data_IF_718559572152
#
_entry.id   IF_718559572152
#
_cell.length_a   1.000
_cell.length_b   1.000
_cell.length_c   1.000
_cell.angle_alpha   90.00
_cell.angle_beta   90.00
_cell.angle_gamma   90.00
#
_symmetry.space_group_name_H-M   'P 1'
#
loop_
_entity.id
_entity.type
_entity.pdbx_description
1 polymer ?
#
# COMPACT_ATOMS: atom_id res chain seq x y z
N UNK A 1 -51.70 29.15 37.95
CA UNK A 1 -50.77 29.93 37.90
C UNK A 1 -49.47 29.45 37.71
N UNK A 2 -48.54 30.49 36.98
CA UNK A 2 -48.58 31.24 36.12
C UNK A 2 -48.16 30.64 34.80
N UNK A 3 -48.13 31.36 33.87
CA UNK A 3 -47.77 31.51 32.35
C UNK A 3 -46.21 32.04 32.74
N UNK A 4 -45.95 32.61 30.90
CA UNK A 4 -44.79 32.18 30.12
C UNK A 4 -43.80 33.70 29.86
N UNK A 5 -42.42 33.53 29.44
CA UNK A 5 -42.44 34.75 28.32
C UNK A 5 -41.14 33.72 28.03
N UNK A 6 -40.76 33.72 26.61
CA UNK A 6 -40.46 34.95 25.09
C UNK A 6 -38.99 35.45 24.35
N UNK A 7 -39.08 35.30 23.22
CA UNK A 7 -37.77 36.13 22.93
C UNK A 7 -36.36 35.11 22.47
N UNK A 8 -36.65 34.28 21.29
CA UNK A 8 -36.68 34.84 19.36
C UNK A 8 -35.28 36.06 19.46
N UNK A 9 -34.76 35.68 18.18
CA UNK A 9 -34.74 36.72 17.47
C UNK A 9 -33.85 35.57 16.32
N UNK A 10 -34.35 35.18 15.14
CA UNK A 10 -34.07 35.22 13.96
C UNK A 10 -33.23 36.54 13.22
N UNK A 11 -32.28 36.09 12.83
CA UNK A 11 -31.41 37.15 11.87
C UNK A 11 -31.10 36.14 10.41
N UNK A 12 -31.80 36.21 9.40
CA UNK A 12 -31.49 36.04 7.72
C UNK A 12 -30.80 37.34 7.28
N UNK A 13 -29.60 36.50 6.76
CA UNK A 13 -29.45 37.26 6.11
C UNK A 13 -28.79 36.58 4.88
N UNK A 14 -29.54 36.98 3.52
CA UNK A 14 -29.20 36.45 2.44
C UNK A 14 -28.75 36.93 1.38
N UNK A 15 -28.18 36.67 0.20
CA UNK A 15 -27.96 37.33 -1.54
C UNK A 15 -26.76 38.04 -1.28
N UNK A 16 -25.89 37.65 -1.96
CA UNK A 16 -24.63 38.32 -2.75
C UNK A 16 -24.11 37.09 -3.67
N UNK A 17 -24.88 37.13 -4.64
CA UNK A 17 -24.17 36.57 -6.37
C UNK A 17 -23.42 37.37 -6.52
N UNK A 18 -22.28 36.72 -7.43
CA UNK A 18 -21.35 37.14 -8.38
C UNK A 18 -20.35 35.56 -8.89
N UNK A 19 -21.10 35.45 -10.11
CA UNK A 19 -20.77 34.37 -10.49
C UNK A 19 -19.34 35.09 -11.65
N UNK A 20 -18.02 34.30 -11.22
CA UNK A 20 -17.06 34.56 -12.16
C UNK A 20 -16.08 33.56 -12.58
N UNK A 21 -16.68 33.27 -14.15
CA UNK A 21 -15.91 32.31 -14.93
C UNK A 21 -14.45 32.88 -14.92
N UNK A 22 -13.58 31.78 -14.56
CA UNK A 22 -12.18 32.31 -15.29
C UNK A 22 -12.11 30.80 -15.79
N UNK A 23 -12.31 30.78 -16.94
CA UNK A 23 -11.36 29.59 -18.14
C UNK A 23 -9.79 29.68 -17.57
N UNK A 24 -9.13 28.96 -17.48
CA UNK A 24 -7.82 28.88 -17.36
C UNK A 24 -7.13 27.89 -18.92
N UNK A 25 -6.53 28.45 -20.05
CA UNK A 25 -6.71 27.78 -20.92
C UNK A 25 -5.39 26.71 -21.06
N UNK A 26 -5.64 25.74 -21.04
CA UNK A 26 -4.70 24.54 -21.86
C UNK A 26 -4.03 25.32 -22.40
N UNK A 27 -2.78 25.30 -22.19
CA UNK A 27 -1.42 25.73 -23.07
C UNK A 27 -1.06 24.49 -23.23
N UNK A 28 -1.01 24.02 -24.18
CA UNK A 28 0.20 22.74 -25.45
C UNK A 28 1.25 23.43 -25.48
N UNK A 29 2.24 22.52 -24.83
CA UNK A 29 3.99 23.37 -25.23
C UNK A 29 4.47 22.29 -25.50
N UNK A 30 4.77 21.63 -26.82
CA UNK A 30 5.43 20.60 -27.23
C UNK A 30 7.41 21.04 -27.07
N UNK A 31 7.63 20.09 -26.94
CA UNK A 31 8.91 19.86 -27.40
C UNK A 31 10.43 21.04 -26.84
N UNK A 32 11.40 21.35 -25.89
CA UNK A 32 12.55 21.46 -26.37
C UNK A 32 13.44 20.88 -25.12
N UNK A 33 14.42 20.06 -25.29
CA UNK A 33 15.56 19.10 -24.84
C UNK A 33 15.76 20.01 -23.11
N UNK A 34 15.12 19.50 -22.03
CA UNK A 34 16.03 19.83 -21.17
C UNK A 34 17.12 19.94 -20.47
N UNK A 35 18.05 21.15 -20.20
CA UNK A 35 19.00 21.54 -19.71
C UNK A 35 18.78 21.42 -18.33
N UNK A 36 19.16 20.68 -17.16
CA UNK A 36 18.88 19.80 -15.98
C UNK A 36 19.01 21.79 -15.24
N UNK A 37 17.49 21.93 -14.88
CA UNK A 37 17.93 23.00 -13.54
C UNK A 37 18.37 22.87 -12.12
N UNK A 38 18.89 23.30 -12.03
CA UNK A 38 19.69 23.92 -10.66
C UNK A 38 18.77 23.23 -9.34
N UNK A 39 18.63 22.24 -8.68
CA UNK A 39 18.18 22.19 -7.37
C UNK A 39 18.45 23.08 -6.76
N UNK A 40 17.30 23.87 -5.58
CA UNK A 40 17.59 24.55 -4.64
C UNK A 40 17.55 23.53 -3.14
N UNK A 41 18.33 23.89 -2.34
CA UNK A 41 18.65 22.94 -1.25
C UNK A 41 18.05 24.09 -0.23
N UNK A 42 16.87 23.08 0.15
CA UNK A 42 16.11 23.58 1.79
C UNK A 42 16.65 23.79 2.54
N UNK A 43 18.22 23.98 3.11
CA UNK A 43 18.99 24.58 4.38
C UNK A 43 20.49 24.80 4.22
N UNK A 44 20.82 25.17 4.37
CA UNK A 44 22.49 25.78 4.68
C UNK A 44 23.30 25.12 5.56
N UNK A 45 22.40 24.13 6.18
CA UNK A 45 22.84 23.17 7.07
C UNK A 45 23.57 21.84 6.75
N UNK A 46 24.00 20.90 7.42
CA UNK A 46 24.50 19.81 7.25
C UNK A 46 23.16 18.81 7.18
N UNK A 47 22.15 18.94 7.58
CA UNK A 47 20.54 18.60 6.65
C UNK A 47 20.02 19.27 5.42
N UNK A 48 20.57 19.36 4.35
CA UNK A 48 20.13 19.43 3.05
C UNK A 48 19.46 18.38 2.33
N UNK A 49 17.85 18.72 2.12
CA UNK A 49 17.41 18.10 1.35
C UNK A 49 17.10 18.58 0.24
N UNK A 50 17.38 18.39 -1.06
CA UNK A 50 16.68 18.15 -2.60
C UNK A 50 15.46 19.10 -2.50
N UNK A 51 14.92 20.16 -3.70
CA UNK A 51 13.72 20.68 -3.79
C UNK A 51 13.60 20.13 -5.60
N UNK A 52 12.64 19.35 -5.92
CA UNK A 52 12.07 19.56 -7.39
C UNK A 52 11.03 20.33 -7.34
N UNK A 53 10.69 21.09 -5.95
CA UNK A 53 9.36 22.39 -5.77
C UNK A 53 9.97 23.76 -6.61
N UNK A 54 9.28 24.56 -7.11
CA UNK A 54 10.06 26.10 -7.36
C UNK A 54 10.56 26.21 -6.22
N UNK A 55 11.50 27.49 -6.31
CA UNK A 55 11.67 28.25 -5.28
C UNK A 55 10.65 29.01 -4.01
N UNK A 56 9.78 29.77 -4.70
CA UNK A 56 8.87 30.04 -3.84
C UNK A 56 8.01 28.90 -2.97
N UNK A 57 7.81 28.16 -3.74
CA UNK A 57 6.43 27.24 -3.05
C UNK A 57 7.50 26.48 -2.13
N UNK A 58 9.00 25.95 -2.37
CA UNK A 58 9.79 25.58 -1.08
C UNK A 58 9.63 26.52 0.17
N UNK A 59 10.00 27.61 -0.28
CA UNK A 59 10.12 29.07 0.58
C UNK A 59 8.87 29.12 1.48
N UNK A 60 7.42 29.35 0.64
CA UNK A 60 6.22 29.46 1.50
C UNK A 60 5.64 28.00 2.22
N UNK A 61 6.54 27.05 2.21
CA UNK A 61 6.09 25.37 2.74
C UNK A 61 7.51 25.34 3.47
N UNK A 62 8.13 25.99 3.66
CA UNK A 62 9.62 25.82 4.30
C UNK A 62 9.38 25.27 5.88
N UNK A 63 8.82 25.53 6.88
CA UNK A 63 8.25 24.69 7.91
C UNK A 63 8.31 23.28 7.79
N UNK A 64 7.12 23.25 6.93
CA UNK A 64 6.50 21.87 7.18
C UNK A 64 7.48 20.60 6.34
N UNK A 65 8.23 21.34 5.48
CA UNK A 65 9.29 20.49 4.34
C UNK A 65 9.98 19.81 5.44
N UNK A 66 10.91 21.02 6.65
CA UNK A 66 11.88 20.93 7.70
C UNK A 66 11.08 19.87 8.62
N UNK A 67 9.73 19.80 8.89
CA UNK A 67 9.23 18.66 10.06
C UNK A 67 9.45 17.58 9.21
N UNK A 68 9.28 17.31 7.95
CA UNK A 68 9.33 15.62 7.32
C UNK A 68 10.65 15.80 6.92
N UNK A 69 12.02 16.60 7.13
CA UNK A 69 13.25 15.56 7.09
C UNK A 69 13.93 15.19 7.97
N UNK A 70 14.40 13.88 7.89
CA UNK A 70 14.84 13.03 8.51
C UNK A 70 16.10 12.78 8.60
N UNK A 71 16.65 12.58 9.59
CA UNK A 71 18.50 11.88 9.19
C UNK A 71 18.67 11.33 10.82
N UNK A 72 17.86 10.33 10.33
CA UNK A 72 19.13 8.78 11.62
C UNK A 72 19.90 8.01 10.91
N UNK A 73 20.93 8.35 12.29
CA UNK A 73 22.26 7.77 12.00
C UNK A 73 22.64 6.97 13.18
N UNK A 74 23.70 5.76 12.80
CA UNK A 74 23.97 4.43 13.48
C UNK A 74 24.46 5.33 14.73
N UNK A 75 23.64 5.02 16.01
CA UNK A 75 23.98 5.26 17.45
C UNK A 75 25.71 5.57 18.06
N UNK A 76 26.32 4.20 17.72
CA UNK A 76 27.48 3.68 17.91
C UNK A 76 28.62 4.23 16.78
N UNK A 77 28.10 4.76 15.30
CA UNK A 77 28.88 5.88 14.58
C UNK A 77 28.13 6.79 13.55
N UNK A 78 27.93 7.86 14.16
CA UNK A 78 26.92 9.07 14.17
C UNK A 78 27.34 9.71 12.88
N UNK A 79 28.51 9.54 12.03
CA UNK A 79 28.57 9.75 10.58
C UNK A 79 27.93 9.22 9.89
N UNK A 80 27.65 7.74 10.04
CA UNK A 80 26.47 7.32 8.99
C UNK A 80 25.31 7.30 9.12
N UNK A 81 24.43 7.46 8.23
CA UNK A 81 23.31 7.76 8.18
C UNK A 81 22.31 6.32 8.09
N UNK A 82 21.62 5.93 8.64
CA UNK A 82 20.81 4.46 8.31
C UNK A 82 19.64 5.07 7.04
N UNK A 83 18.64 6.18 7.97
CA UNK A 83 18.00 6.51 6.87
C UNK A 83 17.90 7.87 7.24
N UNK A 84 17.22 8.32 5.49
CA UNK A 84 17.66 10.04 5.33
C UNK A 84 16.73 10.55 3.86
N UNK A 85 16.30 11.48 4.61
CA UNK A 85 15.43 12.27 3.79
C UNK A 85 16.39 13.03 2.81
N UNK A 86 16.12 12.69 1.66
CA UNK A 86 16.93 13.05 0.61
C UNK A 86 16.28 14.46 -0.76
N UNK A 87 15.23 14.48 -1.11
CA UNK A 87 14.70 15.11 -1.97
C UNK A 87 12.89 15.29 -1.59
N UNK A 88 12.18 16.14 -1.64
CA UNK A 88 10.90 16.53 -1.62
C UNK A 88 10.69 17.03 -3.65
N UNK A 89 10.09 15.53 -3.90
CA UNK A 89 9.31 15.74 -5.13
C UNK A 89 8.29 16.57 -4.99
N UNK A 90 7.05 16.77 -4.24
CA UNK A 90 6.07 17.28 -4.76
C UNK A 90 5.12 17.68 -3.38
N UNK A 91 4.26 19.05 -3.81
CA UNK A 91 3.30 18.79 -2.48
C UNK A 91 2.19 18.36 -3.06
N UNK A 92 1.56 16.98 -2.30
CA UNK A 92 0.31 16.68 -2.70
C UNK A 92 -0.93 17.15 -2.05
N UNK A 93 -2.28 17.14 -2.94
CA UNK A 93 -3.09 17.71 -2.20
C UNK A 93 -4.37 16.61 -1.82
N UNK A 94 -5.17 16.67 -0.63
CA UNK A 94 -5.83 15.90 -0.50
C UNK A 94 -7.15 16.39 -1.04
N UNK A 95 -7.83 14.74 -1.94
CA UNK A 95 -9.08 15.23 -2.44
C UNK A 95 -8.75 15.40 -4.56
N UNK A 96 -7.33 15.46 -4.30
CA UNK A 96 -6.74 15.32 -5.60
C UNK A 96 -6.27 14.31 -6.61
N UNK A 97 -6.26 14.12 -7.94
CA UNK A 97 -5.72 13.05 -8.77
C UNK A 97 -4.19 13.54 -8.53
N UNK A 98 -3.39 12.31 -8.63
CA UNK A 98 -1.81 12.89 -8.54
C UNK A 98 -1.03 11.97 -9.59
N UNK A 99 -0.28 11.99 -10.67
CA UNK A 99 0.10 11.60 -11.95
C UNK A 99 1.83 11.37 -10.40
N UNK A 100 2.24 10.35 -9.87
CA UNK A 100 3.28 9.43 -9.29
C UNK A 100 4.13 9.83 -10.12
N UNK A 101 4.35 8.67 -11.44
CA UNK A 101 5.73 8.50 -12.25
C UNK A 101 5.90 9.97 -12.74
N UNK A 102 4.89 11.33 -13.03
CA UNK A 102 5.21 12.30 -13.28
C UNK A 102 5.63 13.01 -12.22
N UNK A 103 5.42 13.06 -11.00
CA UNK A 103 6.14 13.93 -9.97
C UNK A 103 7.54 13.56 -8.88
N UNK A 104 7.48 12.25 -9.56
CA UNK A 104 8.82 11.26 -8.69
C UNK A 104 9.76 11.44 -9.63
N UNK A 105 9.78 11.93 -11.29
CA UNK A 105 10.57 12.06 -12.29
C UNK A 105 10.64 10.68 -12.60
N UNK A 106 10.64 9.40 -12.12
CA UNK A 106 10.82 7.98 -12.63
C UNK A 106 10.28 8.42 -14.19
N UNK A 107 11.02 7.33 -15.39
CA UNK A 107 10.95 7.54 -16.24
C UNK A 107 9.50 6.16 -16.54
N UNK A 108 8.62 6.33 -17.89
CA UNK A 108 8.02 5.09 -18.46
C UNK A 108 8.91 4.07 -18.43
N UNK A 109 9.91 4.37 -19.21
CA UNK A 109 10.53 3.19 -19.78
C UNK A 109 11.50 2.31 -18.57
N UNK A 110 11.80 2.84 -17.67
CA UNK A 110 12.20 2.26 -16.47
C UNK A 110 11.53 1.33 -15.74
N UNK A 111 9.85 1.58 -15.72
CA UNK A 111 9.27 0.48 -15.40
C UNK A 111 9.21 -0.88 -16.05
N UNK A 112 9.22 -1.75 -15.25
CA UNK A 112 9.30 -3.46 -15.78
C UNK A 112 7.89 -3.14 -16.92
N UNK A 113 7.92 -4.27 -17.84
CA UNK A 113 7.04 -4.48 -19.32
C UNK A 113 6.22 -5.81 -18.28
N UNK A 114 6.49 -6.72 -17.55
CA UNK A 114 6.15 -7.76 -17.03
C UNK A 114 6.14 -7.76 -15.67
N UNK A 115 5.24 -7.83 -14.82
CA UNK A 115 5.48 -8.48 -13.44
C UNK A 115 5.37 -9.50 -13.46
N UNK A 116 6.27 -10.92 -12.67
CA UNK A 116 6.04 -12.65 -12.42
C UNK A 116 6.06 -11.61 -10.95
N UNK A 117 4.46 -12.37 -10.18
CA UNK A 117 4.06 -12.36 -8.93
C UNK A 117 3.78 -13.70 -9.12
N UNK A 118 4.25 -14.60 -8.36
CA UNK A 118 3.85 -15.95 -8.37
C UNK A 118 2.28 -15.79 -7.10
N UNK A 119 1.30 -16.28 -7.51
CA UNK A 119 0.18 -15.88 -6.75
C UNK A 119 0.47 -16.47 -5.25
N UNK A 120 0.03 -16.05 -4.40
CA UNK A 120 0.35 -16.58 -2.72
C UNK A 120 -0.89 -16.88 -2.00
N UNK A 121 -1.03 -18.03 -1.14
CA UNK A 121 -2.71 -17.75 -0.15
C UNK A 121 -2.00 -16.77 1.12
N UNK A 122 -3.25 -15.68 1.44
CA UNK A 122 -2.45 -14.73 1.95
C UNK A 122 -2.50 -15.38 3.43
N UNK A 123 -1.47 -14.48 4.48
CA UNK A 123 -1.25 -15.04 5.68
C UNK A 123 -1.32 -13.49 6.09
N UNK A 124 -1.91 -13.89 7.58
CA UNK A 124 -1.94 -12.73 8.35
C UNK A 124 -1.27 -13.17 10.10
N UNK A 125 -0.79 -12.30 10.88
CA UNK A 125 -0.05 -12.64 12.19
C UNK A 125 -1.36 -11.97 13.51
N UNK A 126 -1.94 -12.58 13.68
CA UNK A 126 -3.01 -12.42 14.90
C UNK A 126 -2.54 -12.47 16.23
N UNK A 127 -1.93 -11.59 16.94
CA UNK A 127 -1.77 -10.86 18.23
C UNK A 127 -2.21 -10.46 19.07
N UNK A 128 -2.70 -10.84 20.39
CA UNK A 128 -3.22 -10.25 21.62
C UNK A 128 -1.87 -9.18 21.94
N UNK A 129 -2.40 -8.05 22.07
CA UNK A 129 -1.66 -6.88 22.69
C UNK A 129 -2.91 -5.70 23.09
N UNK A 130 -1.77 -4.95 23.94
CA UNK A 130 -2.68 -3.55 24.21
C UNK A 130 -1.98 -2.43 23.79
N UNK A 131 -2.82 -1.58 23.29
CA UNK A 131 -2.26 -0.40 22.69
C UNK A 131 -2.48 0.91 23.59
N UNK A 132 -1.41 1.69 23.93
CA UNK A 132 -1.85 3.06 25.05
C UNK A 132 -0.77 3.44 24.21
N UNK A 133 -1.96 4.45 24.31
CA UNK A 133 -1.60 5.91 23.39
C UNK A 133 -0.42 6.45 24.87
N UNK A 134 -0.29 7.61 24.19
CA UNK A 134 1.43 8.20 24.68
C UNK A 134 0.84 9.14 26.02
N UNK A 135 -0.40 9.32 25.81
CA UNK A 135 -0.69 10.00 27.48
C UNK A 135 -0.70 9.35 28.02
N UNK A 136 -0.86 8.11 28.07
CA UNK A 136 -1.60 6.67 29.28
C UNK A 136 -0.05 6.07 30.01
N UNK A 137 0.65 5.71 28.46
CA UNK A 137 2.12 5.87 28.72
C UNK A 137 3.06 5.84 27.68
N UNK A 138 4.21 6.60 28.37
CA UNK A 138 4.99 7.26 27.12
C UNK A 138 6.04 5.88 26.96
N UNK A 139 6.30 5.56 25.84
CA UNK A 139 7.34 5.08 25.36
C UNK A 139 8.93 5.52 25.18
N UNK A 140 10.04 4.83 25.36
CA UNK A 140 11.10 5.21 25.88
C UNK A 140 11.94 4.95 24.23
N UNK A 141 12.36 5.59 23.65
CA UNK A 141 13.42 5.40 22.88
C UNK A 141 14.65 6.52 23.06
N UNK A 142 15.58 6.01 22.57
CA UNK A 142 17.22 6.39 22.53
C UNK A 142 17.57 7.63 21.90
N UNK A 143 16.78 7.70 20.71
CA UNK A 143 16.71 8.92 19.68
C UNK A 143 15.08 9.43 19.28
N UNK A 144 15.22 9.93 18.13
CA UNK A 144 13.78 10.30 17.53
C UNK A 144 13.61 9.07 16.65
N UNK A 145 12.19 8.15 17.08
CA UNK A 145 11.90 7.05 16.13
C UNK A 145 10.73 7.19 15.12
N UNK A 146 10.09 8.40 15.41
CA UNK A 146 8.93 8.56 14.90
C UNK A 146 8.71 10.89 14.56
N UNK A 147 8.55 10.60 13.52
CA UNK A 147 8.23 11.99 13.17
C UNK A 147 7.57 13.38 13.65
N UNK A 148 6.19 12.69 14.16
CA UNK A 148 5.01 12.95 15.33
C UNK A 148 5.37 13.11 16.27
N UNK A 149 6.68 12.81 16.69
CA UNK A 149 6.83 13.18 18.38
C UNK A 149 6.72 11.54 19.32
N UNK A 150 5.86 12.06 20.08
CA UNK A 150 5.53 10.91 21.43
C UNK A 150 5.24 9.88 21.06
N UNK A 151 5.63 8.57 21.58
CA UNK A 151 5.58 7.65 20.85
C UNK A 151 4.18 7.00 22.31
N UNK A 152 3.09 6.25 21.72
CA UNK A 152 2.98 5.83 23.25
C UNK A 152 3.68 3.96 22.70
N UNK A 153 2.81 3.07 23.72
CA UNK A 153 3.19 1.53 23.72
C UNK A 153 2.25 0.36 23.28
N UNK A 154 3.16 -0.24 22.47
CA UNK A 154 1.98 -1.55 21.63
C UNK A 154 2.47 -2.65 22.68
N UNK A 155 1.89 -3.42 23.72
CA UNK A 155 2.27 -3.65 25.21
C UNK A 155 1.84 -5.42 24.51
N UNK A 156 3.02 -6.02 24.04
CA UNK A 156 3.04 -7.49 23.82
C UNK A 156 3.42 -8.72 25.05
N UNK A 157 2.34 -10.27 25.10
CA UNK A 157 2.39 -10.88 26.16
C UNK A 157 4.14 -11.21 26.26
N UNK A 158 3.96 -11.16 27.50
CA UNK A 158 5.75 -11.96 27.47
C UNK A 158 5.97 -13.13 26.92
N UNK A 159 4.80 -13.54 26.91
CA UNK A 159 5.05 -15.33 26.41
C UNK A 159 5.48 -15.39 24.83
N UNK A 160 5.44 -14.05 24.33
CA UNK A 160 5.22 -14.12 22.73
C UNK A 160 6.75 -13.59 22.60
N UNK A 161 7.86 -14.43 22.72
CA UNK A 161 9.17 -13.80 21.86
C UNK A 161 9.81 -13.39 20.77
N UNK A 162 8.78 -13.42 20.19
CA UNK A 162 8.97 -13.01 18.79
C UNK A 162 7.91 -12.83 17.70
N UNK A 163 7.32 -11.20 17.17
CA UNK A 163 6.36 -11.05 16.35
C UNK A 163 6.59 -11.35 14.76
N UNK A 164 6.08 -12.49 14.54
CA UNK A 164 7.13 -13.03 12.92
C UNK A 164 5.64 -12.47 11.92
N UNK A 165 5.65 -11.42 10.88
CA UNK A 165 4.77 -11.07 10.31
C UNK A 165 5.01 -11.69 8.78
N UNK A 166 4.43 -12.68 8.56
CA UNK A 166 4.26 -12.57 6.95
C UNK A 166 4.13 -11.74 6.26
N UNK A 167 5.28 -11.48 5.48
CA UNK A 167 6.12 -10.85 4.17
C UNK A 167 5.09 -11.28 2.87
N UNK A 168 4.21 -11.14 2.62
CA UNK A 168 4.32 -10.82 0.91
C UNK A 168 4.48 -10.60 -0.57
N UNK A 169 4.53 -10.51 -1.58
CA UNK A 169 4.40 -9.70 -2.70
C UNK A 169 3.26 -9.33 -2.99
N UNK A 170 2.92 -7.58 -2.98
CA UNK A 170 1.71 -7.09 -2.88
C UNK A 170 1.13 -6.86 -4.56
N UNK A 171 1.75 -7.86 -5.13
CA UNK A 171 1.08 -8.76 -6.66
C UNK A 171 0.85 -10.03 -6.39
N UNK A 172 1.23 -10.80 -4.98
CA UNK A 172 0.73 -11.70 -5.23
C UNK A 172 -0.37 -12.58 -4.27
N UNK A 173 -0.98 -11.58 -3.87
CA UNK A 173 -2.23 -11.43 -2.86
C UNK A 173 -3.56 -10.73 -3.52
N UNK A 174 -4.89 -11.33 -3.38
CA UNK A 174 -6.04 -10.71 -4.03
C UNK A 174 -6.05 -9.53 -3.47
N UNK A 175 -6.43 -8.36 -4.70
CA UNK A 175 -6.62 -7.04 -4.34
C UNK A 175 -7.73 -6.76 -2.90
N UNK A 176 -8.64 -7.70 -2.77
CA UNK A 176 -9.74 -7.95 -1.29
C UNK A 176 -8.78 -7.77 -0.51
N UNK A 177 -7.94 -8.60 -0.32
CA UNK A 177 -7.07 -8.82 1.33
C UNK A 177 -6.28 -7.37 1.31
N UNK A 178 -5.42 -7.06 0.24
CA UNK A 178 -4.88 -5.53 0.68
C UNK A 178 -5.93 -4.42 1.21
N UNK A 179 -7.33 -4.39 0.30
CA UNK A 179 -8.50 -3.96 1.20
C UNK A 179 -8.87 -4.38 2.07
N UNK A 180 -8.88 -5.21 2.88
CA UNK A 180 -9.03 -5.48 4.50
C UNK A 180 -8.06 -4.55 5.48
N UNK A 181 -6.61 -4.98 4.79
CA UNK A 181 -6.20 -3.37 5.84
C UNK A 181 -6.04 -2.06 5.10
N UNK A 182 -7.65 -1.52 4.47
CA UNK A 182 -7.24 -0.55 4.09
C UNK A 182 -6.53 0.09 3.08
N UNK A 183 -5.56 -1.03 1.95
CA UNK A 183 -4.83 -0.35 1.27
C UNK A 183 -4.95 -0.45 -0.05
N UNK A 184 -4.40 -0.15 -1.21
CA UNK A 184 -4.50 -0.51 -2.84
C UNK A 184 -3.36 -0.14 -3.14
N UNK A 185 -2.83 -1.23 -4.52
CA UNK A 185 -1.81 -1.40 -5.20
C UNK A 185 -1.98 -0.66 -6.89
N UNK A 186 -1.49 0.28 -6.66
CA UNK A 186 -1.79 0.90 -7.94
C UNK A 186 -0.50 1.17 -8.56
N UNK A 187 -0.75 0.77 -10.03
CA UNK A 187 0.17 1.08 -11.10
C UNK A 187 0.62 2.48 -11.17
N UNK A 188 2.19 2.60 -11.52
CA UNK A 188 2.44 4.22 -11.62
C UNK A 188 1.70 4.87 -13.01
N UNK A 189 1.46 3.68 -13.76
CA UNK A 189 1.05 4.13 -15.38
C UNK A 189 -0.67 4.70 -15.03
N UNK A 190 -0.84 5.11 -13.84
CA UNK A 190 -2.20 5.30 -13.53
C UNK A 190 -2.61 6.35 -12.06
N UNK A 191 -3.24 7.30 -12.41
CA UNK A 191 -2.80 8.52 -11.26
C UNK A 191 -4.28 8.08 -10.12
N UNK A 192 -3.25 8.45 -8.83
CA UNK A 192 -3.61 8.01 -7.99
C UNK A 192 -4.41 8.80 -7.20
N UNK A 193 -5.47 8.93 -6.72
CA UNK A 193 -6.95 9.45 -5.88
C UNK A 193 -6.34 9.81 -4.60
N UNK A 194 -5.78 11.33 -4.09
CA UNK A 194 -5.42 11.11 -2.42
C UNK A 194 -6.60 11.60 -1.75
N UNK A 195 -6.88 10.24 -0.81
CA UNK A 195 -8.44 10.98 0.25
C UNK A 195 -8.60 11.99 0.52
N UNK A 196 -9.23 12.94 0.43
CA UNK A 196 -9.62 14.09 1.01
C UNK A 196 -9.87 13.80 2.60
N UNK A 197 -8.99 14.79 3.41
CA UNK A 197 -9.57 15.13 4.36
C UNK A 197 -10.48 15.93 5.78
N UNK A 198 -10.57 15.85 6.59
CA UNK A 198 -11.82 16.50 7.54
C UNK A 198 -11.01 17.99 8.12
N UNK A 199 -9.35 17.70 8.11
CA UNK A 199 -8.81 18.86 8.70
C UNK A 199 -8.06 19.45 7.71
N UNK A 200 -7.84 21.09 7.68
CA UNK A 200 -7.24 21.84 6.94
C UNK A 200 -5.59 21.28 7.38
N UNK A 201 -5.67 21.82 8.13
CA UNK A 201 -3.98 21.37 8.38
C UNK A 201 -3.50 19.86 7.74
N UNK A 202 -4.05 18.97 7.41
CA UNK A 202 -3.61 17.56 6.55
C UNK A 202 -3.79 17.96 4.89
N UNK A 203 -4.26 18.96 4.45
CA UNK A 203 -4.55 18.89 3.22
C UNK A 203 -3.38 18.76 2.37
N UNK A 204 -2.39 18.78 2.69
CA UNK A 204 -1.07 18.88 2.22
C UNK A 204 -0.12 18.35 2.72
N UNK A 205 -0.01 17.50 1.33
CA UNK A 205 1.30 15.97 2.06
C UNK A 205 2.12 16.06 1.17
N UNK A 206 3.52 16.18 2.02
CA UNK A 206 4.55 16.47 1.04
C UNK A 206 5.35 14.54 0.80
N UNK A 207 5.43 14.98 -0.19
CA UNK A 207 6.00 13.66 -0.92
C UNK A 207 7.41 13.76 -1.26
N UNK A 208 7.98 12.92 0.01
CA UNK A 208 9.33 13.25 0.59
C UNK A 208 10.02 11.60 -0.03
N UNK A 209 11.39 11.98 -1.22
CA UNK A 209 12.29 10.99 -0.87
C UNK A 209 13.04 10.34 0.69
N UNK A 210 13.28 9.29 0.97
CA UNK A 210 13.69 8.95 2.12
C UNK A 210 14.64 7.61 1.78
N UNK A 211 15.77 7.48 1.97
CA UNK A 211 16.78 6.38 1.45
C UNK A 211 17.32 5.23 3.03
N UNK A 212 16.44 4.35 2.68
CA UNK A 212 16.74 3.65 4.07
C UNK A 212 17.79 2.28 4.03
N UNK A 213 18.93 2.59 4.50
CA UNK A 213 20.25 1.40 4.52
C UNK A 213 19.69 0.13 5.05
N UNK A 214 19.99 -0.68 4.71
CA UNK A 214 19.54 -2.17 4.39
C UNK A 214 19.44 -2.60 6.03
N UNK A 215 21.04 -2.01 6.53
CA UNK A 215 21.35 -1.94 8.38
C UNK A 215 20.59 -0.69 9.28
N UNK A 216 19.82 -0.34 8.57
CA UNK A 216 18.66 0.40 9.17
C UNK A 216 17.50 -0.37 11.02
N UNK A 217 16.99 -1.12 10.48
CA UNK A 217 15.88 -2.17 11.57
C UNK A 217 16.99 -2.59 12.14
N UNK A 218 18.07 -3.06 12.17
CA UNK A 218 18.95 -3.74 13.46
C UNK A 218 19.89 -2.58 14.07
N UNK A 219 20.66 -1.90 13.28
CA UNK A 219 21.25 -0.30 13.89
C UNK A 219 21.41 0.77 14.60
N UNK A 220 19.33 0.74 14.12
CA UNK A 220 18.92 1.96 14.36
C UNK A 220 17.48 1.65 15.25
N UNK A 221 16.17 1.12 14.74
CA UNK A 221 15.27 1.04 15.27
C UNK A 221 15.10 -0.08 16.25
N UNK A 222 15.92 -1.17 16.14
CA UNK A 222 15.72 -2.28 17.06
C UNK A 222 16.87 -2.09 18.35
N UNK A 223 17.85 -0.93 18.01
CA UNK A 223 18.96 -0.42 19.21
C UNK A 223 18.03 0.44 20.14
N UNK A 224 18.26 -0.03 21.91
CA UNK A 224 18.03 0.96 22.68
C UNK A 224 18.48 2.54 22.86
N UNK A 225 19.49 2.66 22.34
CA UNK A 225 20.35 3.81 21.72
C UNK A 225 19.81 4.75 20.42
N UNK A 226 19.09 3.88 19.69
CA UNK A 226 18.33 4.35 18.54
C UNK A 226 17.12 4.35 18.86
N UNK A 227 16.04 3.93 17.62
CA UNK A 227 14.57 4.09 17.58
C UNK A 227 14.27 3.57 18.91
N UNK A 228 14.51 2.31 20.05
CA UNK A 228 14.34 1.84 21.09
C UNK A 228 13.31 0.86 20.54
N UNK A 229 13.31 0.32 20.00
CA UNK A 229 11.89 -0.84 19.11
C UNK A 229 11.04 -0.64 17.97
N UNK A 230 10.56 -1.56 17.21
CA UNK A 230 9.95 -1.23 16.07
C UNK A 230 8.88 -0.33 16.40
N UNK A 231 8.42 0.76 15.50
CA UNK A 231 6.90 1.52 15.76
C UNK A 231 5.99 0.66 14.57
N UNK A 232 4.60 0.88 15.07
CA UNK A 232 3.70 1.08 13.92
C UNK A 232 2.94 2.36 14.57
N UNK A 233 2.26 2.94 13.52
CA UNK A 233 1.31 3.99 13.33
C UNK A 233 0.66 4.47 12.84
N UNK A 234 -1.09 5.23 13.58
CA UNK A 234 -2.10 5.87 12.91
C UNK A 234 -1.92 7.02 12.25
N UNK A 235 -2.72 7.84 11.70
CA UNK A 235 -3.27 9.08 11.50
C UNK A 235 -4.36 9.17 10.37
N UNK A 236 -5.29 10.32 10.63
CA UNK A 236 -6.47 10.47 9.83
C UNK A 236 -6.20 11.43 8.21
N UNK A 237 -5.46 11.04 7.46
CA UNK A 237 -5.03 11.06 6.36
C UNK A 237 -4.50 10.19 5.44
N UNK A 238 -4.51 9.91 4.31
CA UNK A 238 -3.51 8.79 3.48
C UNK A 238 -2.48 9.01 3.19
N UNK A 239 -1.56 7.51 3.41
CA UNK A 239 0.10 7.71 2.70
C UNK A 239 0.12 6.90 1.37
N UNK A 240 0.75 7.40 0.77
CA UNK A 240 1.37 7.14 -0.58
C UNK A 240 3.06 5.91 -0.31
N UNK A 241 3.47 5.23 -0.50
CA UNK A 241 4.64 4.68 -0.40
C UNK A 241 5.23 3.89 -2.09
N UNK A 242 6.20 4.69 -2.49
CA UNK A 242 6.29 4.46 -4.24
C UNK A 242 7.97 4.25 -4.22
N UNK A 243 8.05 2.71 -4.27
CA UNK A 243 9.67 2.65 -4.52
C UNK A 243 10.13 3.52 -5.71
N UNK A 244 11.59 4.11 -5.49
CA UNK A 244 11.82 4.73 -6.60
C UNK A 244 13.11 3.84 -7.08
N UNK A 245 13.22 2.60 -7.37
CA UNK A 245 14.43 1.91 -7.72
C UNK A 245 13.84 0.23 -7.48
N UNK A 246 14.42 -0.36 -9.11
CA UNK A 246 14.42 -1.80 -8.36
C UNK A 246 15.15 -2.48 -7.59
N UNK A 247 15.67 -1.66 -7.02
CA UNK A 247 16.76 -2.19 -6.03
C UNK A 247 16.29 -2.31 -4.82
N UNK A 248 14.68 -1.38 -4.74
CA UNK A 248 13.89 -1.47 -3.49
C UNK A 248 13.65 -2.70 -2.77
N UNK A 249 13.86 -2.83 -1.26
CA UNK A 249 13.60 -3.89 -0.62
C UNK A 249 12.61 -3.65 0.63
N UNK A 250 12.62 -4.78 1.29
CA UNK A 250 11.54 -4.71 2.54
C UNK A 250 10.01 -4.85 1.85
N UNK A 251 9.57 -4.58 3.17
CA UNK A 251 7.92 -4.30 3.46
C UNK A 251 6.89 -3.71 4.23
N UNK A 252 6.45 -3.02 3.60
CA UNK A 252 5.44 -1.87 4.57
C UNK A 252 4.34 -3.42 5.59
N UNK A 253 4.52 -2.80 6.63
CA UNK A 253 3.39 -3.63 7.66
C UNK A 253 2.18 -2.56 7.89
N UNK A 254 1.16 -3.48 7.42
CA UNK A 254 0.05 -3.22 7.78
C UNK A 254 -0.85 -3.99 8.98
N UNK A 255 -1.42 -3.43 9.73
CA UNK A 255 -2.25 -3.65 10.74
C UNK A 255 -3.72 -3.46 10.92
N UNK A 256 -4.82 -3.89 11.39
CA UNK A 256 -5.70 -3.80 11.74
C UNK A 256 -6.12 -4.23 12.86
N UNK A 257 -6.67 -3.68 13.72
CA UNK A 257 -7.82 -3.87 15.27
C UNK A 257 -9.08 -4.63 15.46
N UNK A 258 -8.51 -5.49 15.88
CA UNK A 258 -9.99 -6.72 15.73
C UNK A 258 -10.96 -6.58 16.60
N UNK A 259 -10.65 -5.31 17.58
CA UNK A 259 -11.18 -5.50 18.18
C UNK A 259 -10.69 -6.73 19.64
N UNK A 260 -11.52 -6.27 21.29
CA UNK A 260 -11.14 -7.32 22.06
C UNK A 260 -9.71 -7.24 22.63
N UNK A 261 -8.86 -6.52 22.26
CA UNK A 261 -7.33 -6.40 22.29
C UNK A 261 -6.69 -7.45 21.62
N UNK A 262 -7.04 -7.70 20.73
CA UNK A 262 -6.38 -8.50 18.71
C UNK A 262 -5.77 -7.68 17.54
N UNK A 263 -5.31 -7.91 17.40
CA UNK A 263 -4.54 -7.09 16.33
C UNK A 263 -4.01 -8.24 15.29
N UNK A 264 -3.85 -7.84 13.87
CA UNK A 264 -3.87 -8.39 12.47
C UNK A 264 -3.03 -7.79 12.21
N UNK A 265 -1.71 -8.13 11.36
CA UNK A 265 -0.59 -7.70 10.99
C UNK A 265 0.13 -8.63 9.59
N UNK A 266 0.08 -7.57 8.97
CA UNK A 266 0.77 -7.99 7.45
C UNK A 266 1.73 -7.44 6.68
N UNK A 267 2.87 -8.12 6.23
CA UNK A 267 3.65 -7.26 5.49
C UNK A 267 3.58 -7.48 4.03
N UNK A 268 3.78 -6.05 3.36
CA UNK A 268 3.73 -6.24 2.11
C UNK A 268 4.81 -5.38 1.09
N UNK A 269 5.46 -6.52 0.29
CA UNK A 269 6.59 -5.70 -0.57
C UNK A 269 5.77 -4.89 -1.84
N UNK A 270 6.39 -3.50 -1.81
CA UNK A 270 5.69 -2.68 -3.33
C UNK A 270 6.60 -2.86 -4.23
N UNK A 271 5.98 -3.69 -5.46
CA UNK A 271 7.17 -4.06 -6.85
C UNK A 271 7.32 -2.80 -6.99
N UNK A 272 8.67 -2.14 -7.94
CA UNK A 272 9.21 -1.32 -8.13
C UNK A 272 7.98 -0.82 -9.56
N UNK A 273 7.32 0.06 -9.92
CA UNK A 273 6.41 0.55 -10.91
C UNK A 273 4.90 0.29 -10.68
N UNK A 274 4.97 0.15 -8.76
CA UNK A 274 3.76 0.45 -8.38
C UNK A 274 3.88 1.17 -7.24
N UNK A 275 2.57 2.07 -6.76
CA UNK A 275 2.58 2.71 -5.22
C UNK A 275 1.43 1.83 -4.64
N UNK A 276 2.38 1.80 -3.43
CA UNK A 276 0.63 1.28 -1.99
C UNK A 276 -0.02 2.99 -1.29
N UNK A 277 -1.05 2.83 -1.73
CA UNK A 277 -1.71 3.89 -0.61
C UNK A 277 -2.07 3.05 0.40
N UNK A 278 -2.36 3.71 1.02
CA UNK A 278 -2.93 3.55 2.21
C UNK A 278 -3.94 4.79 2.86
N UNK A 279 -5.08 4.32 3.02
CA UNK A 279 -6.25 5.14 3.60
C UNK A 279 -6.16 5.67 5.47
N UNK A 280 -6.90 6.55 5.39
CA UNK A 280 -6.73 7.44 6.76
C UNK A 280 -6.84 6.28 8.10
N UNK A 281 -6.71 6.66 9.11
CA UNK A 281 -6.71 5.76 9.83
C UNK A 281 -6.03 4.06 9.86
N UNK A 282 -4.93 3.86 9.00
CA UNK A 282 -4.74 2.61 8.64
C UNK A 282 -3.12 2.29 9.56
N UNK A 283 -3.24 1.06 10.16
CA UNK A 283 -2.24 0.68 11.25
C UNK A 283 -1.30 0.54 10.33
N UNK A 284 -0.04 0.99 10.09
CA UNK A 284 1.01 1.01 9.43
C UNK A 284 2.62 0.98 9.83
N UNK A 285 3.73 0.71 9.62
CA UNK A 285 4.86 0.77 9.78
C UNK A 285 5.76 0.64 8.87
N UNK A 286 6.72 1.28 8.17
CA UNK A 286 7.51 0.90 6.94
C UNK A 286 9.05 1.05 7.39
N UNK A 287 9.33 0.99 8.63
CA UNK A 287 10.65 0.39 9.32
C UNK A 287 11.36 -0.93 8.77
N UNK A 288 11.12 -1.54 8.18
CA UNK A 288 11.81 -2.95 7.23
C UNK A 288 11.86 -2.14 6.06
N UNK A 289 11.75 -1.15 5.15
CA UNK A 289 12.57 -1.06 3.39
C UNK A 289 13.35 -0.96 3.83
N UNK A 290 13.95 -1.02 2.61
CA UNK A 290 15.64 -0.93 1.83
C UNK A 290 15.75 -0.43 0.67
N UNK A 291 16.46 1.06 0.43
CA UNK A 291 16.49 1.72 -0.59
C UNK A 291 15.59 3.21 -0.62
N UNK A 292 15.64 3.42 -1.71
CA UNK A 292 14.96 5.04 -1.62
C UNK A 292 13.25 5.00 -2.52
N UNK A 293 12.25 5.05 -1.28
CA UNK A 293 11.54 5.59 -1.26
C UNK A 293 10.80 6.93 -1.28
N UNK A 294 9.73 7.19 -2.15
CA UNK A 294 9.05 8.45 -2.22
C UNK A 294 7.29 8.16 -1.02
N UNK A 295 7.49 8.74 0.29
CA UNK A 295 6.49 8.92 0.71
C UNK A 295 5.84 9.82 0.95
N UNK A 296 4.49 9.96 0.52
CA UNK A 296 4.15 11.04 1.04
C UNK A 296 3.46 11.29 2.62
N UNK A 297 3.50 12.32 3.33
CA UNK A 297 3.42 13.02 5.17
C UNK A 297 3.18 14.12 5.27
N UNK A 298 2.66 14.25 6.30
CA UNK A 298 2.41 15.60 6.97
C UNK A 298 2.49 15.81 8.12
N UNK A 299 3.70 16.33 8.82
CA UNK A 299 3.65 16.25 10.79
C UNK A 299 2.05 16.70 11.17
N UNK A 300 1.85 15.86 11.99
CA UNK A 300 0.60 16.53 12.63
C UNK A 300 0.77 15.79 14.60
N UNK A 301 0.21 16.40 15.30
CA UNK A 301 -0.31 15.75 16.28
C UNK A 301 -1.56 14.71 16.57
N UNK A 302 -2.21 14.94 15.60
CA UNK A 302 -3.28 13.32 15.68
C UNK A 302 -2.84 12.09 15.06
N UNK A 303 -1.71 12.02 15.21
CA UNK A 303 -1.08 10.78 14.42
C UNK A 303 -0.71 9.88 15.95
N UNK A 304 -0.94 8.99 16.17
CA UNK A 304 -0.96 7.71 16.76
C UNK A 304 -0.30 7.29 16.67
N UNK A 305 1.75 7.17 17.31
CA UNK A 305 2.55 5.75 17.27
C UNK A 305 3.06 4.91 18.16
N UNK A 306 2.95 3.89 18.31
CA UNK A 306 3.58 3.47 19.26
C UNK A 306 4.37 2.34 18.76
N UNK A 307 5.40 1.80 20.20
CA UNK A 307 6.47 1.18 20.00
C UNK A 307 6.10 -0.44 20.51
N UNK A 308 6.53 -1.02 20.07
CA UNK A 308 6.23 -2.88 20.37
C UNK A 308 6.88 -3.19 21.62
N UNK A 309 6.49 -3.06 22.67
CA UNK A 309 7.33 -3.60 23.96
C UNK A 309 6.64 -5.29 24.67
N UNK A 310 7.12 -5.74 25.38
CA UNK A 310 7.29 -7.04 26.24
C UNK A 310 6.46 -6.13 27.28
N UNK A 311 5.56 -6.41 27.64
CA UNK A 311 4.33 -6.90 28.66
C UNK A 311 5.43 -7.12 29.88
N UNK A 312 6.11 -6.68 30.17
CA UNK A 312 7.03 -6.81 31.58
C UNK A 312 7.37 -5.39 32.47
N UNK A 313 7.85 -5.33 33.80
CA UNK A 313 8.33 -4.36 34.49
C UNK A 313 8.74 -3.47 33.35
N UNK A 314 9.94 -4.01 33.05
CA UNK A 314 11.30 -3.20 32.69
C UNK A 314 10.77 -2.56 31.23
N UNK A 315 9.47 -3.05 30.29
CA UNK A 315 9.10 -2.87 28.98
C UNK A 315 10.57 -2.89 27.84
N UNK A 316 11.01 -3.83 27.97
CA UNK A 316 11.91 -4.42 27.22
C UNK A 316 11.72 -4.32 25.29
N UNK A 317 12.30 -4.52 24.52
CA UNK A 317 12.10 -4.22 23.31
C UNK A 317 11.40 -6.15 22.52
N UNK A 318 10.41 -5.64 21.99
CA UNK A 318 9.82 -6.83 21.48
C UNK A 318 10.31 -7.06 20.03
N UNK A 319 10.88 -7.94 20.00
CA UNK A 319 11.58 -8.82 19.06
C UNK A 319 10.32 -8.71 17.97
N UNK A 320 10.68 -8.43 17.05
CA UNK A 320 9.74 -8.40 15.48
C UNK A 320 10.79 -8.57 14.59
N UNK A 321 10.35 -10.00 13.60
CA UNK A 321 10.63 -10.06 12.35
C UNK A 321 9.75 -10.11 11.41
N UNK A 322 10.27 -10.32 9.44
CA UNK A 322 9.10 -10.49 8.64
C UNK A 322 10.02 -12.09 8.18
N UNK A 323 8.62 -12.79 8.02
CA UNK A 323 9.29 -13.66 6.94
C UNK A 323 8.12 -14.21 5.96
N UNK A 324 9.14 -14.22 4.88
CA UNK A 324 8.58 -14.75 3.84
C UNK A 324 7.53 -15.48 3.31
N UNK A 325 6.33 -15.29 2.74
CA UNK A 325 5.08 -16.54 2.79
C UNK A 325 5.45 -17.35 1.43
N UNK A 326 5.58 -18.17 1.30
CA UNK A 326 5.57 -19.63 -0.13
C UNK A 326 4.50 -19.56 -0.86
N UNK A 327 5.12 -19.76 -2.09
CA UNK A 327 4.02 -19.28 -3.22
C UNK A 327 2.94 -20.29 -2.98
N UNK A 328 1.71 -20.27 -3.61
CA UNK A 328 0.70 -20.93 -3.26
C UNK A 328 1.54 -22.24 -4.51
N UNK A 329 1.66 -23.46 -3.95
CA UNK A 329 1.90 -24.42 -5.04
C UNK A 329 0.50 -24.71 -5.16
N UNK A 330 0.18 -24.57 -6.19
CA UNK A 330 -1.30 -24.84 -7.11
C UNK A 330 -1.03 -26.17 -7.66
N UNK A 331 -1.85 -27.15 -6.64
CA UNK A 331 -1.80 -28.80 -7.07
C UNK A 331 -1.86 -28.61 -8.19
N UNK A 332 -0.92 -29.78 -9.25
CA UNK A 332 -0.96 -29.71 -10.32
C UNK A 332 -2.07 -30.34 -11.28
N UNK A 333 -3.22 -31.09 -10.33
CA UNK A 333 -4.33 -31.55 -10.26
C UNK A 333 -5.42 -30.11 -10.75
N UNK A 334 -5.15 -28.92 -9.91
CA UNK A 334 -5.99 -27.41 -9.84
C UNK A 334 -5.90 -27.03 -11.76
N UNK A 335 -4.52 -27.26 -11.82
CA UNK A 335 -3.80 -26.75 -13.19
C UNK A 335 -4.73 -27.23 -14.20
N UNK A 336 -4.49 -28.57 -14.09
CA UNK A 336 -4.92 -29.86 -15.12
C UNK A 336 -6.46 -29.44 -15.28
N UNK A 337 -7.01 -29.38 -14.04
CA UNK A 337 -8.16 -28.72 -13.86
C UNK A 337 -9.01 -28.24 -14.91
N UNK A 338 -8.34 -26.89 -14.64
CA UNK A 338 -8.78 -25.61 -15.19
C UNK A 338 -8.27 -25.68 -16.85
N UNK A 339 -7.29 -25.95 -16.89
CA UNK A 339 -6.67 -26.37 -18.22
C UNK A 339 -7.73 -27.01 -19.25
N UNK A 340 -8.07 -28.07 -18.46
CA UNK A 340 -8.94 -29.25 -18.84
C UNK A 340 -10.73 -28.80 -19.07
N UNK A 341 -11.04 -27.33 -18.47
CA UNK A 341 -12.20 -26.91 -18.48
C UNK A 341 -12.19 -25.76 -19.40
N UNK A 342 -11.39 -25.14 -19.60
CA UNK A 342 -11.31 -24.24 -21.11
C UNK A 342 -10.90 -25.01 -22.01
N UNK A 343 -10.23 -25.45 -22.37
CA UNK A 343 -10.16 -26.34 -23.85
C UNK A 343 -11.71 -26.94 -24.13
N UNK A 344 -12.02 -27.70 -22.87
CA UNK A 344 -13.95 -28.21 -23.37
C UNK A 344 -14.37 -27.20 -23.88
N UNK A 345 -14.42 -25.88 -23.07
CA UNK A 345 -15.38 -24.49 -23.38
C UNK A 345 -14.80 -24.40 -25.19
N UNK A 346 -13.69 -24.50 -25.69
CA UNK A 346 -13.27 -24.08 -26.70
C UNK A 346 -13.51 -25.02 -27.44
N UNK A 347 -13.63 -26.44 -27.45
CA UNK A 347 -13.99 -27.38 -28.11
C UNK A 347 -15.58 -27.35 -28.48
N UNK A 348 -16.29 -26.84 -27.48
CA UNK A 348 -17.53 -26.81 -27.50
C UNK A 348 -18.32 -25.47 -28.43
N UNK A 349 -17.36 -24.38 -28.46
CA UNK A 349 -17.72 -22.81 -29.17
C UNK A 349 -17.65 -23.31 -30.43
N UNK A 350 -16.14 -24.05 -30.48
CA UNK A 350 -15.56 -24.40 -32.17
C UNK A 350 -17.08 -25.23 -33.17
N UNK A 351 -17.53 -26.37 -32.25
CA UNK A 351 -18.32 -27.49 -32.65
C UNK A 351 -19.86 -26.63 -33.30
N UNK A 352 -19.98 -25.86 -32.42
CA UNK A 352 -20.95 -25.07 -32.67
C UNK A 352 -20.91 -24.14 -33.62
N UNK A 353 -19.67 -23.43 -33.69
CA UNK A 353 -19.73 -22.11 -34.66
C UNK A 353 -19.41 -22.78 -36.21
N UNK A 354 -18.78 -23.98 -35.76
CA UNK A 354 -18.33 -24.21 -37.08
C UNK A 354 -19.69 -25.43 -37.75
N UNK A 355 -20.49 -25.54 -37.10
CA UNK A 355 -21.65 -27.07 -37.35
C UNK A 355 -21.29 -27.96 -36.99
N UNK A 356 -22.08 -29.10 -37.27
CA UNK A 356 -22.16 -30.89 -37.02
C UNK A 356 -22.26 -31.09 -38.25
N UNK A 357 -22.07 -30.84 -39.48
CA UNK A 357 -22.36 -30.90 -40.91
C UNK A 357 -21.34 -31.70 -41.26
N UNK A 358 -21.38 -32.91 -41.41
CA UNK A 358 -20.34 -33.71 -42.18
C UNK A 358 -19.28 -34.08 -41.33
N UNK A 359 -19.68 -34.33 -39.68
CA UNK A 359 -18.52 -34.67 -38.53
C UNK A 359 -19.62 -36.27 -38.24
N UNK A 360 -18.81 -37.39 -38.89
CA UNK A 360 -19.35 -38.34 -38.32
C UNK A 360 -19.32 -38.72 -36.94
N UNK A 361 -19.81 -40.24 -36.21
CA UNK A 361 -20.00 -40.89 -35.33
C UNK A 361 -19.17 -40.68 -34.72
N UNK A 362 -18.00 -41.48 -35.07
CA UNK A 362 -16.42 -41.42 -34.49
C UNK A 362 -15.80 -40.16 -34.05
N UNK A 363 -16.03 -38.83 -34.77
CA UNK A 363 -15.85 -37.65 -34.13
C UNK A 363 -16.35 -37.49 -32.75
N UNK A 364 -17.42 -37.78 -32.80
CA UNK A 364 -18.17 -37.23 -31.46
C UNK A 364 -17.92 -38.59 -30.08
N UNK A 365 -17.96 -39.97 -30.76
CA UNK A 365 -17.17 -40.60 -29.55
C UNK A 365 -15.86 -40.59 -29.30
N UNK A 366 -15.13 -39.52 -30.10
CA UNK A 366 -13.57 -39.62 -29.07
C UNK A 366 -13.90 -38.31 -28.42
N UNK A 367 -14.83 -37.17 -28.30
CA UNK A 367 -14.69 -36.24 -27.45
C UNK A 367 -15.37 -36.61 -26.01
N UNK A 368 -14.25 -35.77 -25.05
CA UNK A 368 -14.41 -35.40 -23.87
C UNK A 368 -15.85 -35.93 -23.09
N UNK A 369 -16.12 -37.03 -22.34
CA UNK A 369 -17.85 -36.82 -22.08
C UNK A 369 -18.38 -35.25 -21.20
N UNK A 370 -17.63 -34.53 -21.03
CA UNK A 370 -18.23 -32.90 -20.70
C UNK A 370 -18.57 -32.08 -21.57
N UNK A 371 -17.45 -32.17 -22.83
CA UNK A 371 -17.52 -31.78 -23.86
C UNK A 371 -18.80 -32.33 -25.06
N UNK A 372 -18.98 -33.57 -25.13
CA UNK A 372 -19.96 -34.45 -25.50
C UNK A 372 -21.65 -34.06 -25.22
N UNK A 373 -21.65 -33.96 -23.78
CA UNK A 373 -23.22 -33.87 -22.95
C UNK A 373 -23.49 -32.11 -23.51
N UNK A 374 -22.45 -31.64 -23.89
CA UNK A 374 -23.18 -30.05 -24.59
C UNK A 374 -23.24 -29.78 -25.74
N UNK A 375 -23.32 -30.84 -26.84
CA UNK A 375 -23.38 -31.20 -28.32
C UNK A 375 -24.12 -32.19 -28.56
N UNK A 376 -24.54 -33.16 -27.72
CA UNK A 376 -25.14 -33.84 -27.92
C UNK A 376 -27.31 -33.36 -28.62
N UNK A 377 -27.11 -32.06 -28.60
CA UNK A 377 -28.20 -31.77 -29.29
C UNK A 377 -27.82 -30.99 -30.73
N UNK A 378 -26.78 -31.43 -31.18
CA UNK A 378 -26.11 -30.69 -32.44
C UNK A 378 -26.48 -31.65 -34.19
N UNK A 379 -26.42 -32.67 -33.20
CA UNK A 379 -27.00 -33.69 -34.87
C UNK A 379 -27.26 -35.53 -34.42
N UNK A 380 -27.53 -36.16 -34.98
CA UNK A 380 -28.52 -37.56 -35.06
C UNK A 380 -27.38 -38.50 -34.44
N UNK A 381 -25.30 -38.15 -35.11
CA UNK A 381 -24.61 -38.60 -34.46
C UNK A 381 -24.10 -38.16 -33.57
N UNK A 382 -24.10 -36.64 -32.90
CA UNK A 382 -23.49 -36.54 -31.66
C UNK A 382 -25.27 -37.05 -30.46
N UNK A 383 -26.07 -36.99 -30.34
CA UNK A 383 -27.19 -37.76 -29.67
C UNK A 383 -26.59 -39.59 -29.32
N UNK A 384 -26.24 -40.16 -30.61
CA UNK A 384 -26.29 -41.53 -30.62
C UNK A 384 -24.54 -41.60 -29.65
N UNK A 385 -23.90 -40.62 -29.73
CA UNK A 385 -22.26 -41.04 -29.50
C UNK A 385 -22.84 -40.89 -28.28
N UNK A 386 -23.57 -39.89 -27.18
CA UNK A 386 -23.54 -39.28 -26.11
C UNK A 386 -24.15 -41.02 -25.53
N UNK A 387 -25.59 -40.96 -25.99
CA UNK A 387 -26.26 -42.41 -25.63
C UNK A 387 -25.70 -43.59 -25.54
N UNK A 388 -24.77 -43.68 -26.57
CA UNK A 388 -23.47 -45.15 -26.08
C UNK A 388 -22.59 -44.97 -25.02
N UNK A 389 -22.42 -43.90 -24.53
CA UNK A 389 -21.28 -43.01 -23.79
C UNK A 389 -22.20 -43.50 -22.33
N UNK A 390 -23.75 -43.13 -22.09
CA UNK A 390 -24.22 -43.59 -20.93
C UNK A 390 -24.78 -45.18 -20.58
N UNK A 391 -24.98 -45.89 -21.76
CA UNK A 391 -24.91 -47.30 -21.32
C UNK A 391 -23.62 -47.76 -21.24
N UNK A 392 -22.39 -47.54 -21.34
CA UNK A 392 -21.20 -47.54 -20.84
C UNK A 392 -20.89 -47.47 -19.59
N UNK A 393 -21.70 -46.07 -18.91
CA UNK A 393 -21.45 -45.54 -17.44
C UNK A 393 -22.30 -46.20 -16.50
N UNK A 394 -23.83 -46.81 -17.32
CA UNK A 394 -24.47 -47.75 -16.82
C UNK A 394 -24.46 -48.85 -16.13
N UNK A 395 -23.24 -49.53 -16.46
CA UNK A 395 -22.81 -51.12 -16.27
C UNK A 395 -21.38 -50.97 -15.46
#
# INVERSE_FOLDING_TARGET
MPEPTSGSSTKTISEGLTAGSTEHSAATSAGAGGQARPHSDICRCTMCMKSKLDDEVAASHEHALKSTMVDRRNPDNPIRPLMKAMEAHAILRAGTQVDLLAVTGLQADDLPISYDAEPVEPEELIVEATWKHRSVEAARSGRDASVFGGLGVLLIPKDIKLVDIPKMNALAVPPSFLKHYGAELISLKEPVTIDPVAHKELEELYLVQYDFDKDYIEQYVMNIAGGGGLFVETHPFAHVFTPLSRDCSGALILGVNLGDGRFSFAAFQIPFGFTMKIGANVIHGDSFFVGPYAIALTETDLADSVLFKQETPERGIQRVSQRAVAPAQLPILAEYRLARTINNLMMIDKIRHEGAAGKGLSFFQQLPTEVLTRVSDLSEEAEEAYEERLKMLGR
#
